data_IF_899164270656
#
_entry.id   IF_899164270656
#
_cell.length_a   1.000
_cell.length_b   1.000
_cell.length_c   1.000
_cell.angle_alpha   90.00
_cell.angle_beta   90.00
_cell.angle_gamma   90.00
#
_symmetry.space_group_name_H-M   'P 1'
#
loop_
_entity.id
_entity.type
_entity.pdbx_description
1 polymer ?
#
# COMPACT_ATOMS: atom_id res chain seq x y z
N UNK A 1 15.16 -0.40 13.68
CA UNK A 1 14.57 -1.92 13.01
C UNK A 1 13.38 -1.39 12.15
N UNK A 2 13.65 -1.96 11.14
CA UNK A 2 12.97 -1.61 9.68
C UNK A 2 11.37 -1.94 10.31
N UNK A 3 10.12 -1.65 9.74
CA UNK A 3 8.85 -2.31 9.77
C UNK A 3 8.98 -3.93 9.33
N UNK A 4 9.37 -3.80 8.01
CA UNK A 4 9.57 -4.75 7.25
C UNK A 4 10.23 -4.55 5.51
N UNK A 5 11.06 -5.42 5.44
CA UNK A 5 11.72 -5.86 4.27
C UNK A 5 11.17 -6.70 3.44
N UNK A 6 11.22 -6.26 2.23
CA UNK A 6 10.25 -7.26 1.31
C UNK A 6 8.71 -6.59 0.44
N UNK A 7 7.94 -7.59 0.12
CA UNK A 7 6.90 -6.95 -0.55
C UNK A 7 5.44 -6.82 0.83
N UNK A 8 4.70 -5.33 0.79
CA UNK A 8 3.82 -5.51 1.76
C UNK A 8 2.90 -5.61 0.56
N UNK A 9 1.48 -6.46 0.61
CA UNK A 9 0.58 -5.98 0.08
C UNK A 9 -0.49 -4.89 -0.12
N UNK A 10 -0.79 -4.19 -0.46
CA UNK A 10 -2.56 -3.20 0.14
C UNK A 10 -3.13 -3.83 -0.88
N UNK A 11 -3.76 -4.51 0.58
CA UNK A 11 -4.68 -5.73 -0.21
C UNK A 11 -6.00 -5.56 -0.42
N UNK A 12 -7.06 -5.68 -1.10
CA UNK A 12 -8.20 -5.61 -1.43
C UNK A 12 -9.45 -6.03 -0.19
N UNK A 13 -10.41 -5.17 0.23
CA UNK A 13 -11.31 -5.76 0.26
C UNK A 13 -12.23 -6.45 -0.08
N UNK A 14 -12.45 -7.36 0.30
CA UNK A 14 -13.73 -7.91 -0.31
C UNK A 14 -15.41 -7.74 0.06
N UNK A 15 -15.81 -7.65 -1.13
CA UNK A 15 -17.30 -7.27 -0.68
C UNK A 15 -18.38 -7.99 -1.46
N UNK A 16 -19.43 -8.62 -0.26
CA UNK A 16 -20.73 -9.28 -1.18
C UNK A 16 -21.17 -7.81 -2.15
N UNK A 17 -22.72 -8.32 -2.95
CA UNK A 17 -23.02 -7.45 -3.87
C UNK A 17 -23.86 -6.79 -3.29
N UNK A 18 -24.05 -6.95 -1.89
CA UNK A 18 -25.41 -5.76 -0.97
C UNK A 18 -24.08 -4.36 -0.54
N UNK A 19 -22.77 -4.96 -1.13
CA UNK A 19 -21.77 -3.73 -1.00
C UNK A 19 -21.09 -4.12 0.34
N UNK A 20 -21.47 -4.43 1.75
CA UNK A 20 -21.05 -4.91 2.86
C UNK A 20 -19.81 -5.81 2.77
N UNK A 21 -18.70 -5.61 4.24
CA UNK A 21 -17.52 -6.30 3.90
C UNK A 21 -17.32 -7.88 3.84
N UNK A 22 -17.14 -8.70 2.81
CA UNK A 22 -16.87 -10.22 3.01
C UNK A 22 -15.64 -10.21 3.84
N UNK A 23 -15.63 -10.99 5.40
CA UNK A 23 -14.36 -10.86 6.14
C UNK A 23 -14.49 -12.47 6.12
N UNK A 24 -15.32 -13.49 5.52
CA UNK A 24 -14.93 -14.54 5.15
C UNK A 24 -13.84 -15.18 4.24
N UNK A 25 -14.01 -13.86 2.73
CA UNK A 25 -13.04 -14.08 1.94
C UNK A 25 -11.92 -13.54 2.80
N UNK A 26 -12.23 -12.34 3.14
CA UNK A 26 -10.52 -11.67 3.63
C UNK A 26 -9.61 -12.18 4.56
N UNK A 27 -10.31 -13.15 5.32
CA UNK A 27 -9.27 -14.09 5.82
C UNK A 27 -8.84 -15.25 4.82
N UNK A 28 -9.46 -15.76 4.02
CA UNK A 28 -8.87 -16.21 2.70
C UNK A 28 -7.49 -15.83 1.98
N UNK A 29 -7.97 -14.37 1.93
CA UNK A 29 -6.74 -13.82 1.53
C UNK A 29 -5.96 -13.29 2.19
N UNK A 30 -5.73 -13.43 3.01
CA UNK A 30 -4.84 -12.67 4.36
C UNK A 30 -3.97 -14.26 4.73
N UNK A 31 -4.66 -15.21 4.50
CA UNK A 31 -4.21 -16.80 4.84
C UNK A 31 -3.55 -17.18 3.34
N UNK A 32 -3.76 -16.92 2.10
CA UNK A 32 -3.32 -16.76 0.74
C UNK A 32 -1.85 -16.14 0.82
N UNK A 33 -2.12 -14.61 1.27
CA UNK A 33 -0.81 -13.92 1.34
C UNK A 33 0.02 -14.25 2.04
N UNK A 34 0.07 -14.70 3.23
CA UNK A 34 1.00 -15.12 4.26
C UNK A 34 1.60 -16.40 3.80
N UNK A 35 0.34 -17.54 3.32
CA UNK A 35 0.98 -18.59 2.42
C UNK A 35 2.08 -18.47 1.60
N UNK A 36 1.79 -17.61 0.93
CA UNK A 36 2.70 -16.97 -0.21
C UNK A 36 3.76 -16.05 0.14
N UNK A 37 4.49 -15.86 0.80
CA UNK A 37 5.67 -14.87 1.65
C UNK A 37 5.49 -13.61 1.25
N UNK A 38 4.38 -13.25 1.51
CA UNK A 38 4.09 -11.42 1.72
C UNK A 38 5.09 -11.25 3.12
N UNK A 39 5.17 -10.14 3.11
CA UNK A 39 6.07 -9.48 4.14
C UNK A 39 5.27 -8.80 4.89
N UNK A 40 4.23 -8.10 4.84
CA UNK A 40 3.54 -7.32 5.60
C UNK A 40 2.32 -7.32 5.01
N UNK A 41 0.84 -7.20 5.72
CA UNK A 41 -0.16 -6.80 4.88
C UNK A 41 -0.74 -5.37 5.33
N UNK A 42 -0.62 -4.58 4.12
CA UNK A 42 -1.43 -3.09 4.72
C UNK A 42 -3.13 -3.19 4.65
N UNK A 43 -3.51 -3.28 5.19
CA UNK A 43 -5.40 -2.89 5.35
C UNK A 43 -5.89 -1.56 5.60
N UNK A 44 -6.73 -1.55 4.47
CA UNK A 44 -8.00 -0.81 4.52
C UNK A 44 -6.78 1.01 3.76
N UNK A 45 -5.95 0.73 2.97
CA UNK A 45 -5.04 1.65 2.13
C UNK A 45 -6.08 1.70 0.71
N UNK A 46 -5.66 2.47 -0.27
CA UNK A 46 -6.67 2.63 -1.49
C UNK A 46 -7.28 1.69 -1.90
N UNK A 47 -5.91 0.22 -2.05
CA UNK A 47 -6.70 -0.40 -2.73
C UNK A 47 -7.41 -1.42 -2.12
N UNK A 48 -7.57 -0.87 -0.76
CA UNK A 48 -8.67 -1.51 0.30
C UNK A 48 -10.12 -0.82 -0.20
N UNK A 49 -10.60 0.02 -0.63
CA UNK A 49 -11.42 0.97 -0.74
C UNK A 49 -11.78 1.64 0.30
N UNK A 50 -11.11 1.85 1.15
CA UNK A 50 -11.12 2.22 2.62
C UNK A 50 -11.84 4.33 2.53
N UNK A 51 -11.96 4.79 1.35
CA UNK A 51 -12.67 6.18 0.98
C UNK A 51 -13.92 6.03 1.06
N UNK A 52 -14.96 4.47 0.76
CA UNK A 52 -15.88 4.89 0.21
C UNK A 52 -16.38 3.50 1.88
N UNK A 53 -15.99 3.44 2.59
CA UNK A 53 -16.13 2.74 4.20
C UNK A 53 -16.70 3.88 5.31
N UNK A 54 -17.23 3.44 6.12
CA UNK A 54 -17.96 4.20 7.28
C UNK A 54 -16.24 4.07 8.13
N UNK A 55 -16.15 5.39 9.17
CA UNK A 55 -15.27 4.88 10.05
C UNK A 55 -15.40 3.50 11.28
N UNK A 56 -16.86 3.56 11.07
CA UNK A 56 -16.61 2.29 11.97
C UNK A 56 -16.65 0.62 11.13
N UNK A 57 -16.36 0.69 10.32
CA UNK A 57 -16.41 -0.41 9.19
C UNK A 57 -14.95 -0.74 8.97
N UNK A 58 -14.49 0.42 8.62
CA UNK A 58 -13.00 0.74 8.63
C UNK A 58 -12.34 0.43 9.78
N UNK A 59 -12.47 0.69 10.84
CA UNK A 59 -11.81 0.31 12.03
C UNK A 59 -11.92 -1.18 12.49
N UNK A 60 -13.38 -1.53 12.21
CA UNK A 60 -13.86 -3.22 12.14
C UNK A 60 -12.73 -3.99 11.69
N UNK A 61 -12.74 -3.70 10.20
CA UNK A 61 -11.83 -3.94 9.09
C UNK A 61 -10.56 -4.21 8.91
N UNK A 62 -9.67 -3.18 10.08
CA UNK A 62 -8.63 -2.99 10.60
C UNK A 62 -8.38 -4.05 11.37
N UNK A 63 -9.28 -3.88 12.85
CA UNK A 63 -9.13 -4.78 13.94
C UNK A 63 -9.45 -6.50 13.25
N UNK A 64 -10.15 -6.76 12.35
CA UNK A 64 -10.16 -8.49 11.78
C UNK A 64 -9.07 -8.25 11.35
N UNK A 65 -8.48 -7.89 10.18
CA UNK A 65 -7.22 -8.77 9.66
C UNK A 65 -6.11 -8.40 10.72
N UNK A 66 -5.87 -7.52 12.34
CA UNK A 66 -4.94 -7.61 13.19
C UNK A 66 -4.92 -8.85 13.94
N UNK A 67 -6.17 -9.18 14.26
CA UNK A 67 -6.87 -10.04 14.46
C UNK A 67 -6.31 -11.18 14.39
N UNK A 68 -6.83 -12.08 13.00
CA UNK A 68 -6.47 -13.17 12.15
C UNK A 68 -5.23 -13.07 11.55
N UNK A 69 -4.43 -12.11 11.50
CA UNK A 69 -3.00 -12.12 11.00
C UNK A 69 -1.79 -12.54 12.40
N UNK A 70 -2.63 -12.01 13.53
CA UNK A 70 -1.89 -12.66 14.57
C UNK A 70 -0.90 -12.65 14.91
N UNK A 71 0.32 -11.73 14.63
CA UNK A 71 1.54 -11.53 14.57
C UNK A 71 2.29 -11.85 13.88
N UNK A 72 1.85 -12.73 12.62
CA UNK A 72 2.47 -14.13 11.71
C UNK A 72 3.87 -12.49 10.46
N UNK A 73 2.90 -12.02 10.08
CA UNK A 73 3.48 -10.42 9.66
C UNK A 73 2.92 -9.39 9.81
N UNK A 74 3.95 -8.15 9.91
CA UNK A 74 3.00 -6.79 10.71
C UNK A 74 2.12 -6.82 9.64
N UNK A 75 1.34 -6.02 10.31
CA UNK A 75 0.15 -5.50 9.89
C UNK A 75 -0.39 -3.87 10.01
N UNK A 76 -0.45 -3.10 8.56
CA UNK A 76 0.12 -1.80 8.40
C UNK A 76 -1.29 -0.95 8.35
N UNK A 77 -2.03 -0.36 9.16
CA UNK A 77 -3.28 0.05 8.99
C UNK A 77 -3.24 1.29 8.61
N UNK A 78 -4.15 1.97 7.46
CA UNK A 78 -4.58 2.94 6.47
C UNK A 78 -5.81 3.63 7.34
N UNK A 79 -4.85 4.80 7.92
CA UNK A 79 -5.73 5.85 8.89
C UNK A 79 -5.28 7.33 8.40
N UNK A 80 -4.76 7.48 7.38
CA UNK A 80 -4.65 8.97 6.51
C UNK A 80 -6.09 9.48 6.44
N UNK A 81 -6.37 10.66 7.07
CA UNK A 81 -7.57 11.54 5.95
C UNK A 81 -7.11 13.27 6.00
N UNK A 82 -7.91 13.57 5.07
CA UNK A 82 -7.57 15.35 4.64
C UNK A 82 -8.67 15.59 6.04
N UNK A 83 -9.09 15.40 7.01
CA UNK A 83 -9.32 15.96 8.08
C UNK A 83 -8.17 15.30 9.16
N UNK A 84 -7.36 16.35 10.51
CA UNK A 84 -6.52 16.00 10.92
C UNK A 84 -7.19 15.11 12.37
N UNK A 85 -8.50 16.03 12.67
CA UNK A 85 -9.10 14.85 13.37
C UNK A 85 -9.47 13.62 13.55
N UNK A 86 -9.75 13.40 12.08
CA UNK A 86 -10.00 11.76 12.33
C UNK A 86 -9.34 11.16 11.84
N UNK A 87 -8.07 11.76 11.07
CA UNK A 87 -6.93 11.10 10.88
C UNK A 87 -5.96 10.64 12.34
N UNK A 88 -6.50 11.45 13.23
CA UNK A 88 -6.21 10.93 14.14
C UNK A 88 -7.08 9.97 15.45
N UNK A 89 -8.11 10.37 15.30
CA UNK A 89 -8.85 9.25 15.98
C UNK A 89 -9.07 8.17 15.36
N UNK A 90 -8.55 8.22 14.18
CA UNK A 90 -8.69 6.75 13.48
C UNK A 90 -7.25 5.75 13.51
N UNK A 91 -6.50 6.62 13.62
CA UNK A 91 -4.83 6.38 14.39
C UNK A 91 -5.24 6.03 15.52
N UNK A 92 -5.38 6.42 16.72
CA UNK A 92 -5.48 6.39 18.04
C UNK A 92 -6.28 4.69 18.25
N UNK A 93 -7.77 4.57 17.59
CA UNK A 93 -8.16 3.19 17.03
C UNK A 93 -7.30 2.15 16.60
N UNK A 94 -6.85 2.19 15.60
CA UNK A 94 -6.04 0.92 15.20
C UNK A 94 -4.79 1.33 15.75
N UNK A 95 -3.66 1.83 16.53
CA UNK A 95 -3.10 1.25 17.51
C UNK A 95 -4.12 0.85 18.46
N UNK A 96 -4.72 0.76 19.19
CA UNK A 96 -4.98 0.44 20.09
C UNK A 96 -5.72 -1.14 20.36
N UNK A 97 -5.87 -1.10 18.70
CA UNK A 97 -6.16 -2.76 18.16
C UNK A 97 -4.81 -3.44 18.22
N UNK A 98 -3.46 -2.56 17.87
CA UNK A 98 -2.32 -3.33 18.14
C UNK A 98 -1.88 -3.49 16.44
N UNK A 99 -2.32 -2.61 15.80
CA UNK A 99 -1.52 -2.24 14.07
C UNK A 99 -0.01 -2.05 14.95
N UNK A 100 0.63 -3.02 13.97
CA UNK A 100 2.54 -2.74 14.04
C UNK A 100 3.11 -1.39 13.73
N UNK A 101 2.73 -0.36 12.47
CA UNK A 101 2.49 0.60 11.78
C UNK A 101 1.57 1.25 10.91
N UNK A 102 1.39 2.50 11.03
CA UNK A 102 0.07 3.50 10.20
C UNK A 102 0.70 3.56 9.01
N UNK A 103 -0.18 3.67 8.11
CA UNK A 103 0.04 4.31 6.48
C UNK A 103 -0.54 5.60 6.54
N UNK A 104 0.07 6.45 6.43
CA UNK A 104 -1.11 7.81 6.66
C UNK A 104 -0.69 8.59 5.29
N UNK A 105 -2.11 8.34 4.19
CA UNK A 105 -1.64 9.53 3.15
C UNK A 105 -2.02 10.89 3.60
N UNK A 106 -1.25 11.50 2.69
CA UNK A 106 -1.51 13.19 2.46
C UNK A 106 -2.70 13.44 2.89
N UNK A 107 -3.28 14.65 3.04
CA UNK A 107 -4.33 15.24 3.26
C UNK A 107 -5.34 15.65 1.77
N UNK A 108 -6.00 14.91 1.16
CA UNK A 108 -6.41 14.81 -0.24
C UNK A 108 -7.30 15.81 -0.49
N UNK A 109 -7.33 16.41 -1.37
CA UNK A 109 -8.50 17.31 -2.13
C UNK A 109 -8.67 19.07 -1.52
N UNK A 110 -8.04 18.93 -0.14
CA UNK A 110 -8.34 20.75 0.67
C UNK A 110 -6.57 21.41 0.22
N UNK A 111 -5.32 20.39 -0.41
CA UNK A 111 -4.36 21.10 -0.54
C UNK A 111 -3.75 21.15 0.45
N UNK A 112 -2.79 21.03 1.26
CA UNK A 112 -2.09 21.60 2.19
C UNK A 112 -1.23 22.22 1.73
N UNK A 113 -0.37 22.96 2.54
CA UNK A 113 0.61 23.68 2.17
C UNK A 113 2.42 22.76 3.19
N UNK A 114 3.12 22.84 2.69
CA UNK A 114 4.25 22.14 3.25
C UNK A 114 4.05 22.56 4.78
N UNK A 115 4.13 23.41 5.27
CA UNK A 115 3.74 23.75 6.80
C UNK A 115 3.01 23.14 7.26
N UNK A 116 1.77 23.07 6.53
CA UNK A 116 0.18 22.42 6.99
C UNK A 116 0.46 20.66 7.29
N UNK A 117 1.35 20.32 6.20
CA UNK A 117 1.83 18.86 6.36
C UNK A 117 2.41 18.48 7.54
N UNK A 118 3.74 19.52 7.56
CA UNK A 118 4.46 19.41 8.92
C UNK A 118 3.30 19.56 10.51
N UNK A 119 2.51 19.99 10.22
CA UNK A 119 1.70 20.40 11.29
C UNK A 119 0.95 19.46 11.63
N UNK A 120 -0.03 18.46 10.05
CA UNK A 120 -0.95 17.61 10.39
C UNK A 120 -0.43 16.15 11.12
N UNK A 121 1.14 15.79 10.45
CA UNK A 121 1.75 14.79 10.52
C UNK A 121 2.07 14.66 11.81
N UNK A 122 2.60 15.85 12.89
CA UNK A 122 3.42 16.30 13.59
C UNK A 122 2.04 16.02 14.70
N UNK A 123 0.81 16.68 14.61
CA UNK A 123 -0.50 16.53 15.10
C UNK A 123 -0.99 15.15 15.16
N UNK A 124 -0.58 13.68 14.16
CA UNK A 124 -1.22 12.44 14.48
C UNK A 124 -0.13 11.85 15.09
N UNK A 125 1.49 11.71 15.09
CA UNK A 125 2.66 11.27 15.14
C UNK A 125 2.35 11.54 16.74
N UNK A 126 1.83 12.85 17.51
CA UNK A 126 1.87 13.02 18.87
C UNK A 126 0.83 12.34 19.64
N UNK A 127 -0.37 11.82 18.76
CA UNK A 127 -1.44 11.08 19.59
C UNK A 127 -1.44 10.16 19.82
N UNK A 128 -0.17 9.42 18.96
CA UNK A 128 0.62 7.78 19.04
C UNK A 128 1.62 7.43 18.84
N UNK A 129 2.28 7.86 19.65
CA UNK A 129 3.82 8.32 20.36
C UNK A 129 4.88 6.87 20.29
N UNK A 130 3.76 5.67 20.12
CA UNK A 130 4.51 4.50 20.15
C UNK A 130 4.33 3.51 19.03
N UNK A 131 3.38 4.69 18.55
CA UNK A 131 3.52 3.74 16.76
C UNK A 131 3.89 4.18 16.16
N UNK A 132 4.74 3.73 14.65
CA UNK A 132 5.66 4.01 13.91
C UNK A 132 4.42 4.14 12.62
N UNK A 133 4.83 5.36 11.88
CA UNK A 133 4.23 6.00 11.12
C UNK A 133 4.69 6.10 9.46
N UNK A 134 4.29 5.01 8.16
CA UNK A 134 5.05 5.78 7.19
C UNK A 134 3.68 6.90 6.34
N UNK A 135 4.95 7.55 6.11
CA UNK A 135 3.69 8.88 4.92
C UNK A 135 3.94 8.00 3.96
N UNK A 136 2.68 8.50 3.38
CA UNK A 136 1.90 8.06 1.83
C UNK A 136 1.74 9.06 0.81
N UNK A 137 2.80 9.34 0.10
CA UNK A 137 3.13 10.33 -1.03
C UNK A 137 2.36 10.03 -2.45
N UNK A 138 1.28 10.61 -2.65
CA UNK A 138 0.57 10.16 -4.11
C UNK A 138 -0.11 11.28 -4.30
N UNK A 139 1.04 12.00 -5.06
CA UNK A 139 0.29 13.18 -5.67
C UNK A 139 -0.73 13.04 -6.90
N UNK A 140 -0.91 12.44 -7.84
CA UNK A 140 -1.97 12.03 -9.07
C UNK A 140 -3.26 11.97 -7.93
N UNK A 141 -3.38 11.45 -6.83
CA UNK A 141 -4.61 11.05 -6.43
C UNK A 141 -4.91 12.23 -5.46
N UNK A 142 -3.75 13.05 -4.43
CA UNK A 142 -4.12 13.89 -3.48
C UNK A 142 -4.45 14.99 -3.74
N UNK A 143 -3.53 15.47 -5.22
CA UNK A 143 -3.63 17.01 -5.64
C UNK A 143 -2.11 17.77 -4.44
N UNK A 144 -2.06 16.85 -3.77
CA UNK A 144 -0.73 17.14 -2.35
C UNK A 144 0.65 16.20 -2.31
N UNK A 145 1.88 17.13 -2.64
CA UNK A 145 3.02 16.30 -2.88
C UNK A 145 4.18 16.72 -1.70
N UNK A 146 4.17 15.82 -0.60
CA UNK A 146 5.43 15.81 0.40
C UNK A 146 6.79 16.15 -0.64
N UNK A 147 7.30 17.24 -0.43
CA UNK A 147 8.65 17.88 -0.92
C UNK A 147 9.87 17.18 -0.01
N UNK A 148 10.78 17.01 -0.52
CA UNK A 148 11.99 15.93 0.20
C UNK A 148 12.21 17.02 1.24
N UNK A 149 12.64 17.98 1.58
CA UNK A 149 12.99 19.01 2.93
C UNK A 149 11.85 18.53 3.70
N UNK A 150 10.26 18.77 3.40
CA UNK A 150 9.40 18.19 4.42
C UNK A 150 9.38 16.99 4.60
N UNK A 151 9.41 16.36 4.16
CA UNK A 151 9.96 14.44 4.56
C UNK A 151 10.56 14.16 5.65
N UNK A 152 12.51 14.76 5.32
CA UNK A 152 12.92 14.28 5.65
C UNK A 152 12.82 15.26 7.30
N UNK A 153 12.36 16.55 6.90
CA UNK A 153 12.37 17.56 8.48
C UNK A 153 11.42 16.70 9.10
N UNK A 154 9.99 16.28 8.82
CA UNK A 154 9.39 15.23 9.74
C UNK A 154 9.97 13.95 10.43
N UNK A 155 10.93 13.24 9.68
CA UNK A 155 11.82 12.25 10.49
C UNK A 155 12.49 12.34 11.02
N UNK A 156 13.22 13.29 10.79
CA UNK A 156 14.35 14.11 12.15
C UNK A 156 14.05 14.62 13.16
N UNK A 157 12.66 14.97 12.97
CA UNK A 157 12.10 16.07 14.28
C UNK A 157 10.95 15.60 15.34
N UNK A 158 10.21 14.16 14.52
CA UNK A 158 9.13 13.86 14.92
C UNK A 158 9.84 12.09 15.22
N UNK A 159 10.16 11.69 16.04
CA UNK A 159 10.10 10.28 16.73
C UNK A 159 9.62 9.01 16.02
N UNK A 160 8.27 8.88 15.57
CA UNK A 160 7.65 7.65 15.42
C UNK A 160 7.25 7.94 13.90
N UNK A 161 8.14 8.89 12.96
CA UNK A 161 7.67 8.94 12.14
C UNK A 161 8.95 7.99 11.15
N UNK A 162 8.73 7.05 10.45
CA UNK A 162 9.76 6.32 10.43
C UNK A 162 10.33 5.93 9.26
N UNK A 163 8.76 6.38 7.92
CA UNK A 163 9.26 6.06 6.64
C UNK A 163 8.35 6.46 5.88
N UNK A 164 8.70 6.50 4.49
CA UNK A 164 7.74 6.66 3.14
C UNK A 164 7.26 5.71 2.51
N UNK A 165 6.29 5.87 2.18
CA UNK A 165 5.34 4.92 1.05
C UNK A 165 5.82 6.14 -0.40
N UNK A 166 6.57 5.83 -1.25
CA UNK A 166 6.89 7.06 -2.42
C UNK A 166 5.92 6.28 -3.66
N UNK A 167 4.86 7.46 -4.03
CA UNK A 167 4.12 7.07 -4.98
C UNK A 167 3.93 8.11 -6.18
N UNK A 168 5.23 9.10 -5.87
CA UNK A 168 4.98 10.46 -6.96
C UNK A 168 5.54 9.75 -8.25
N UNK A 169 5.88 8.76 -8.51
CA UNK A 169 6.38 8.68 -9.94
C UNK A 169 7.94 9.31 -10.07
N UNK A 170 8.12 10.64 -9.52
CA UNK A 170 9.38 11.15 -10.08
C UNK A 170 10.47 10.86 -8.73
N UNK A 171 11.34 9.65 -9.41
CA UNK A 171 12.98 9.39 -9.28
C UNK A 171 13.42 10.69 -8.55
N UNK A 172 13.93 11.62 -9.39
CA UNK A 172 14.16 12.50 -8.92
C UNK A 172 14.07 13.62 -7.29
N UNK A 173 12.99 13.59 -7.26
CA UNK A 173 12.42 14.01 -6.01
C UNK A 173 12.49 12.73 -4.93
N UNK A 174 12.79 11.66 -4.92
CA UNK A 174 12.92 10.38 -4.12
C UNK A 174 14.43 10.54 -4.17
N UNK A 175 15.52 10.55 -5.26
CA UNK A 175 16.45 11.01 -4.88
C UNK A 175 17.06 11.76 -3.93
N UNK A 176 16.95 13.25 -4.22
CA UNK A 176 16.58 14.19 -3.60
C UNK A 176 16.24 14.07 -2.60
N UNK A 177 15.32 13.34 -1.96
CA UNK A 177 14.59 12.92 -0.56
C UNK A 177 15.65 12.47 0.07
N UNK A 178 16.40 11.30 -0.60
CA UNK A 178 17.56 9.93 0.22
C UNK A 178 18.59 10.54 0.13
N UNK A 179 19.22 11.83 -0.80
CA UNK A 179 20.42 12.38 -0.46
C UNK A 179 19.88 12.93 0.28
N UNK A 180 18.91 13.71 1.57
CA UNK A 180 19.07 14.32 2.33
C UNK A 180 18.51 13.65 4.26
N UNK A 181 18.33 12.70 3.57
CA UNK A 181 17.88 11.50 4.62
C UNK A 181 18.63 11.19 5.49
N UNK A 182 19.68 10.69 5.53
CA UNK A 182 21.27 10.59 6.51
C UNK A 182 20.69 8.87 7.02
N UNK A 183 19.63 8.38 6.29
CA UNK A 183 19.24 7.33 7.01
C UNK A 183 17.70 7.15 7.97
N UNK A 184 17.93 8.53 8.00
CA UNK A 184 16.26 9.08 9.04
C UNK A 184 15.20 8.01 8.10
N UNK A 185 14.95 7.82 7.52
CA UNK A 185 14.09 7.71 6.68
C UNK A 185 13.77 6.09 6.12
N UNK A 186 12.65 5.36 6.06
CA UNK A 186 12.81 3.83 5.59
C UNK A 186 12.28 4.49 4.07
N UNK A 187 12.55 3.70 2.99
CA UNK A 187 12.11 4.03 1.37
C UNK A 187 11.36 3.14 1.61
N UNK A 188 10.13 2.94 0.85
CA UNK A 188 8.94 1.82 0.25
C UNK A 188 8.41 2.42 -1.16
N UNK A 189 8.82 1.33 -2.57
CA UNK A 189 8.21 2.39 -3.54
C UNK A 189 6.39 1.70 -3.61
N UNK A 190 5.59 2.91 -3.69
CA UNK A 190 4.68 2.54 -3.83
C UNK A 190 3.74 1.93 -5.39
N UNK A 191 4.55 2.39 -6.43
CA UNK A 191 4.41 1.81 -7.71
C UNK A 191 5.12 0.79 -8.38
N UNK A 192 4.78 -0.16 -8.82
CA UNK A 192 5.17 -1.57 -9.01
C UNK A 192 6.23 -1.63 -10.03
N UNK A 193 5.77 -0.77 -10.54
CA UNK A 193 7.01 -0.40 -12.07
C UNK A 193 8.34 0.08 -11.95
N UNK A 194 8.15 0.73 -10.27
CA UNK A 194 9.74 1.52 -9.82
C UNK A 194 10.47 0.59 -8.63
N UNK A 195 10.01 -0.34 -8.63
CA UNK A 195 10.79 -0.81 -7.47
C UNK A 195 12.03 -1.07 -7.18
N UNK A 196 12.27 -1.81 -8.58
CA UNK A 196 14.06 -1.99 -8.39
C UNK A 196 14.89 -0.81 -8.20
N UNK A 197 14.57 0.52 -9.00
CA UNK A 197 14.70 1.97 -8.96
C UNK A 197 15.04 2.13 -7.92
N UNK A 198 13.97 2.43 -6.96
CA UNK A 198 13.41 2.38 -5.81
C UNK A 198 14.91 1.86 -4.33
N UNK A 199 14.62 0.38 -4.56
CA UNK A 199 15.46 -0.27 -3.98
C UNK A 199 17.22 0.01 -4.55
N UNK A 200 17.35 0.67 -5.13
CA UNK A 200 18.51 1.40 -5.83
C UNK A 200 18.83 2.55 -5.36
N UNK A 201 17.92 3.64 -4.55
CA UNK A 201 18.13 4.12 -3.88
C UNK A 201 18.36 4.47 -2.37
N UNK A 202 18.15 3.10 -1.75
CA UNK A 202 18.18 2.21 -0.64
C UNK A 202 16.82 2.18 0.14
N UNK A 203 15.72 1.89 -0.87
CA UNK A 203 14.55 0.97 -0.45
C UNK A 203 14.64 -0.29 0.45
N UNK A 204 13.67 -0.21 0.69
CA UNK A 204 13.39 -1.29 1.82
C UNK A 204 12.40 -2.12 1.19
N UNK A 205 11.90 -1.87 0.26
CA UNK A 205 10.45 -3.10 0.19
C UNK A 205 9.69 -2.36 -1.30
N UNK A 206 8.79 -2.93 -1.33
CA UNK A 206 7.36 -2.26 -2.21
C UNK A 206 5.77 -2.66 -1.10
N UNK A 207 5.05 -1.17 -1.67
CA UNK A 207 3.74 -1.81 -0.75
C UNK A 207 2.87 -1.64 -2.33
N UNK A 208 2.38 -2.79 -2.30
CA UNK A 208 2.35 -3.13 -3.53
C UNK A 208 0.97 -3.63 -4.19
N UNK A 209 0.46 -3.38 -5.69
CA UNK A 209 -0.59 -3.78 -5.65
C UNK A 209 -0.90 -4.96 -6.66
N UNK A 210 0.28 -6.01 -7.40
CA UNK A 210 0.79 -6.36 -8.03
C UNK A 210 0.78 -7.60 -7.22
N UNK A 211 1.46 -7.69 -6.02
CA UNK A 211 1.30 -8.44 -4.39
C UNK A 211 -0.41 -9.28 -4.26
N UNK A 212 -0.99 -8.93 -5.11
CA UNK A 212 -2.60 -9.15 -4.57
C UNK A 212 -2.78 -10.76 -5.33
N UNK A 213 -1.88 -10.60 -6.67
CA UNK A 213 -2.07 -11.52 -7.94
C UNK A 213 -0.90 -12.06 -7.77
N UNK A 214 -0.20 -11.52 -7.68
CA UNK A 214 1.55 -12.71 -7.38
C UNK A 214 2.59 -12.10 -6.36
N UNK A 215 1.96 -12.61 -5.26
CA UNK A 215 2.58 -12.12 -3.70
C UNK A 215 3.86 -12.71 -3.79
N UNK A 216 4.08 -14.15 -4.25
CA UNK A 216 5.54 -15.18 -4.14
C UNK A 216 6.88 -14.62 -5.28
N UNK A 217 6.00 -13.86 -6.20
CA UNK A 217 7.40 -13.51 -7.56
C UNK A 217 7.23 -11.85 -7.03
N UNK A 218 6.60 -10.81 -5.99
CA UNK A 218 6.55 -9.65 -5.88
C UNK A 218 7.50 -10.01 -4.35
N UNK A 219 7.80 -10.64 -3.77
CA UNK A 219 8.56 -10.82 -2.77
C UNK A 219 10.03 -11.49 -3.13
N UNK A 220 10.10 -12.25 -4.23
CA UNK A 220 11.04 -12.33 -4.62
C UNK A 220 11.92 -12.02 -5.25
N UNK A 221 11.23 -11.10 -5.99
CA UNK A 221 11.70 -9.58 -6.80
C UNK A 221 12.87 -8.65 -5.97
N UNK A 222 11.69 -8.27 -4.76
CA UNK A 222 12.42 -7.40 -3.78
C UNK A 222 13.54 -7.89 -2.98
N UNK A 223 13.79 -9.15 -2.53
CA UNK A 223 14.29 -10.25 -1.62
C UNK A 223 15.57 -10.47 -2.68
N UNK A 224 15.57 -11.02 -3.99
CA UNK A 224 16.69 -11.03 -4.66
C UNK A 224 17.81 -10.12 -4.85
N UNK A 225 16.58 -8.81 -5.07
CA UNK A 225 17.84 -7.55 -5.37
C UNK A 225 18.38 -7.04 -3.96
N UNK A 226 18.22 -7.48 -2.39
CA UNK A 226 18.48 -6.82 -1.58
C UNK A 226 20.20 -7.82 -1.20
N UNK A 227 19.21 -9.25 -1.28
CA UNK A 227 20.30 -10.71 -1.51
C UNK A 227 21.93 -10.08 -2.28
N UNK A 228 21.55 -9.42 -3.35
CA UNK A 228 22.76 -8.67 -5.07
C UNK A 228 22.21 -9.70 -5.74
N UNK A 229 21.22 -10.10 -5.86
CA UNK A 229 20.88 -11.14 -7.67
C UNK A 229 19.88 -9.88 -8.36
N UNK A 230 20.82 -8.62 -8.45
CA UNK A 230 19.89 -7.77 -9.10
C UNK A 230 19.69 -8.02 -10.93
N UNK A 231 20.71 -9.20 -10.99
CA UNK A 231 19.67 -9.08 -12.75
C UNK A 231 18.82 -10.41 -12.34
N UNK A 232 18.51 -11.41 -11.32
CA UNK A 232 17.57 -11.95 -11.22
C UNK A 232 16.20 -10.96 -10.74
N UNK A 233 16.38 -10.57 -9.81
CA UNK A 233 15.63 -9.23 -9.83
C UNK A 233 14.91 -8.60 -10.76
N UNK A 234 15.80 -7.91 -11.82
CA UNK A 234 15.64 -7.46 -12.76
C UNK A 234 14.68 -8.59 -13.92
N UNK A 235 14.88 -9.41 -14.14
CA UNK A 235 14.05 -10.45 -14.91
C UNK A 235 12.49 -10.47 -14.45
N UNK A 236 12.55 -10.79 -13.34
CA UNK A 236 10.92 -10.68 -12.74
C UNK A 236 10.16 -9.22 -12.65
N UNK A 237 10.79 -7.98 -12.15
CA UNK A 237 10.49 -6.59 -12.85
C UNK A 237 10.19 -6.32 -14.04
N UNK A 238 10.79 -6.79 -15.04
CA UNK A 238 10.72 -6.95 -16.27
C UNK A 238 9.84 -7.55 -17.09
N UNK A 239 9.55 -8.60 -16.69
CA UNK A 239 8.36 -9.87 -17.14
C UNK A 239 6.79 -9.18 -16.08
N UNK A 240 6.90 -8.59 -15.30
CA UNK A 240 5.58 -8.31 -14.69
C UNK A 240 5.26 -6.64 -15.16
N UNK A 241 6.05 -6.04 -16.08
CA UNK A 241 6.01 -4.59 -16.62
C UNK A 241 4.25 -4.83 -17.38
N UNK A 242 4.28 -5.86 -18.47
CA UNK A 242 3.14 -6.12 -19.21
C UNK A 242 1.80 -6.24 -18.06
N UNK A 243 1.84 -7.14 -17.09
CA UNK A 243 0.38 -7.25 -15.90
C UNK A 243 0.20 -5.92 -14.97
N UNK A 244 1.45 -5.17 -14.55
CA UNK A 244 1.57 -4.38 -13.86
C UNK A 244 0.63 -2.97 -14.77
N UNK A 245 0.94 -2.55 -15.86
CA UNK A 245 0.49 -2.30 -16.74
C UNK A 245 -0.91 -2.07 -16.93
N UNK A 246 -1.48 -3.56 -17.28
CA UNK A 246 -2.56 -3.98 -17.01
C UNK A 246 -3.87 -3.62 -15.90
N UNK A 247 -2.96 -3.97 -14.66
CA UNK A 247 -3.73 -3.70 -13.37
C UNK A 247 -3.78 -1.87 -13.09
N UNK A 248 -3.20 -1.14 -14.01
CA UNK A 248 -3.49 0.07 -13.81
C UNK A 248 -3.84 0.84 -14.85
N UNK A 249 -4.51 -0.57 -15.88
CA UNK A 249 -5.34 0.16 -17.21
C UNK A 249 -6.33 0.79 -16.59
N UNK A 250 -6.86 1.19 -15.53
CA UNK A 250 -7.98 1.44 -14.94
C UNK A 250 -7.75 2.00 -13.74
N UNK A 251 -8.35 2.79 -13.02
CA UNK A 251 -8.18 3.19 -12.06
C UNK A 251 -8.30 2.10 -10.80
N UNK A 252 -7.33 2.25 -10.21
CA UNK A 252 -6.74 1.21 -8.93
C UNK A 252 -8.17 0.99 -7.90
N UNK A 253 -8.72 0.46 -6.58
CA UNK A 253 -8.74 -0.79 -7.60
C UNK A 253 -9.08 -1.96 -8.29
N UNK A 254 -9.81 -1.36 -9.33
CA UNK A 254 -11.18 -1.76 -10.10
C UNK A 254 -10.32 -3.19 -10.98
N UNK A 255 -9.41 -2.94 -11.43
CA UNK A 255 -8.52 -3.86 -12.68
C UNK A 255 -7.57 -5.03 -11.44
N UNK A 256 -7.42 -4.28 -10.19
CA UNK A 256 -6.76 -6.02 -9.25
C UNK A 256 -7.98 -6.49 -8.67
N UNK A 257 -9.27 -6.35 -8.47
CA UNK A 257 -10.59 -7.07 -7.91
C UNK A 257 -11.18 -7.74 -9.16
N UNK A 258 -10.92 -7.40 -10.24
CA UNK A 258 -10.85 -7.89 -11.75
C UNK A 258 -10.21 -9.19 -11.50
N UNK A 259 -8.84 -8.87 -11.46
CA UNK A 259 -8.33 -9.94 -11.80
C UNK A 259 -7.81 -11.02 -10.75
N UNK A 260 -8.32 -10.83 -9.62
CA UNK A 260 -8.58 -11.67 -8.63
C UNK A 260 -9.87 -12.51 -8.36
N UNK A 261 -10.69 -11.99 -9.24
CA UNK A 261 -12.18 -12.22 -9.16
C UNK A 261 -11.89 -13.26 -10.65
N UNK A 262 -11.26 -13.09 -11.42
CA UNK A 262 -10.33 -14.29 -12.82
C UNK A 262 -9.81 -15.23 -12.28
N UNK A 263 -9.22 -15.35 -11.17
CA UNK A 263 -8.91 -16.23 -10.40
C UNK A 263 -9.10 -16.94 -9.50
N UNK A 264 -10.84 -16.77 -9.98
CA UNK A 264 -11.33 -17.68 -8.65
C UNK A 264 -11.23 -17.23 -7.22
N UNK A 265 -10.83 -16.22 -6.91
CA UNK A 265 -10.53 -15.76 -5.27
C UNK A 265 -12.11 -15.14 -4.80
N UNK A 266 -13.29 -14.71 -5.91
CA UNK A 266 -14.70 -14.34 -5.54
C UNK A 266 -14.30 -13.35 -4.33
N UNK A 267 -13.61 -12.18 -4.82
CA UNK A 267 -13.34 -11.10 -3.97
C UNK A 267 -14.52 -10.34 -4.29
N UNK A 268 -15.75 -10.13 -4.96
CA UNK A 268 -16.57 -9.65 -5.26
C UNK A 268 -17.07 -7.91 -6.26
N UNK A 269 -17.90 -7.14 -5.64
CA UNK A 269 -17.64 -5.95 -6.90
C UNK A 269 -17.41 -4.78 -6.04
N UNK A 270 -17.04 -3.74 -7.09
CA UNK A 270 -16.75 -2.69 -6.10
C UNK A 270 -17.45 -1.97 -5.34
N UNK A 271 -17.31 -1.15 -4.79
CA UNK A 271 -18.46 0.40 -4.09
C UNK A 271 -18.18 1.21 -5.11
N UNK A 272 -19.42 1.93 -5.13
CA UNK A 272 -19.77 3.02 -6.30
C UNK A 272 -18.92 4.39 -4.60
N UNK A 273 -18.14 5.40 -5.88
CA UNK A 273 -18.48 5.90 -7.15
C UNK A 273 -17.35 4.65 -8.22
N UNK A 274 -16.34 3.77 -7.57
CA UNK A 274 -16.10 2.89 -8.56
C UNK A 274 -16.93 1.76 -8.97
N UNK A 275 -17.00 1.46 -10.54
CA UNK A 275 -17.62 0.82 -11.31
C UNK A 275 -16.51 -0.60 -11.41
N UNK A 276 -17.32 -1.36 -12.43
CA UNK A 276 -17.04 -2.55 -12.74
C UNK A 276 -15.84 -2.15 -14.08
N UNK A 277 -15.14 -3.19 -14.07
CA UNK A 277 -13.55 -2.83 -15.17
C UNK A 277 -14.62 -2.97 -16.87
N UNK A 278 -13.73 -2.33 -17.73
CA UNK A 278 -13.99 -2.43 -19.13
C UNK A 278 -13.99 -3.44 -19.77
N UNK A 279 -14.89 -4.36 -20.58
CA UNK A 279 -14.72 -5.00 -21.45
C UNK A 279 -13.33 -5.77 -22.06
N UNK A 280 -13.26 -4.76 -23.02
CA UNK A 280 -12.13 -4.77 -23.85
C UNK A 280 -10.69 -4.43 -22.23
N UNK A 281 -10.61 -3.87 -21.73
CA UNK A 281 -9.41 -3.83 -20.61
C UNK A 281 -9.50 -4.95 -19.50
N UNK A 282 -10.66 -6.18 -18.96
CA UNK A 282 -10.84 -7.08 -18.77
C UNK A 282 -10.57 -8.26 -19.95
N UNK A 283 -10.32 -8.34 -20.84
CA UNK A 283 -9.76 -9.00 -21.93
C UNK A 283 -8.60 -8.92 -21.46
N UNK A 284 -8.06 -7.62 -21.57
CA UNK A 284 -6.41 -7.76 -21.85
C UNK A 284 -5.70 -8.11 -20.44
N UNK A 285 -5.90 -7.73 -19.26
CA UNK A 285 -6.03 -8.38 -17.86
C UNK A 285 -5.92 -9.65 -18.08
N UNK A 286 -6.67 -10.51 -18.66
CA UNK A 286 -6.67 -11.99 -18.04
C UNK A 286 -5.91 -12.41 -19.74
N UNK A 287 -5.52 -11.85 -20.52
CA UNK A 287 -4.43 -12.01 -21.26
C UNK A 287 -2.95 -11.91 -20.90
N UNK A 288 -2.55 -11.02 -19.85
CA UNK A 288 -1.35 -10.38 -18.92
C UNK A 288 -1.31 -11.25 -17.93
N UNK A 289 -2.21 -11.67 -16.98
CA UNK A 289 -2.28 -12.84 -15.91
C UNK A 289 -1.72 -14.00 -16.72
N UNK A 290 -2.48 -14.72 -17.91
CA UNK A 290 -1.87 -16.14 -18.44
C UNK A 290 -0.69 -15.87 -18.59
N UNK A 291 0.02 -14.84 -19.17
CA UNK A 291 1.34 -14.26 -19.73
C UNK A 291 2.46 -14.67 -18.77
N UNK A 292 1.60 -14.18 -17.82
CA UNK A 292 3.02 -13.85 -16.18
C UNK A 292 3.14 -15.61 -16.10
N UNK A 293 1.78 -15.83 -16.09
CA UNK A 293 2.09 -17.41 -15.36
C UNK A 293 0.82 -17.67 -14.77
N UNK A 294 -0.52 -16.52 -14.27
CA UNK A 294 -1.16 -16.92 -13.26
C UNK A 294 -2.27 -17.63 -13.87
N UNK A 295 -3.01 -18.71 -13.21
CA UNK A 295 -4.27 -19.71 -13.13
C UNK A 295 -5.29 -18.83 -12.91
N UNK A 296 -6.32 -19.19 -14.40
CA UNK A 296 -7.32 -18.19 -14.06
C UNK A 296 -8.39 -19.82 -13.85
N UNK A 297 -9.18 -19.36 -13.04
CA UNK A 297 -10.36 -20.06 -13.02
C UNK A 297 -11.55 -20.17 -14.00
#
# INVERSE_FOLDING_TARGET
>A
MAIFKGAGVAIVTPMYDDGKVNYDKLEELLEYQIANSTDAIIICGTTGESSTMTHGEHLKTIKFAIDKVNKRVPVIAGTGSNCTETAIMMSKEAASYGADALLVVTPYYNKATQKGLIAHYTAIANAVPETPIIMYNVPSRTGCNIQPATAVALAKNVKNIVGIKAASGDLSQIATMMSMADGCIELYSGNDDQVLPILSLGGLGVISVLSNVAPKETHDMVMRFLEGDTKGAAEIQLKAIPLIHALFSEVNPIPVKAALNLMGKEVGPLRMPLSEMEDANKAKLAEELKNFGIKLA
#
